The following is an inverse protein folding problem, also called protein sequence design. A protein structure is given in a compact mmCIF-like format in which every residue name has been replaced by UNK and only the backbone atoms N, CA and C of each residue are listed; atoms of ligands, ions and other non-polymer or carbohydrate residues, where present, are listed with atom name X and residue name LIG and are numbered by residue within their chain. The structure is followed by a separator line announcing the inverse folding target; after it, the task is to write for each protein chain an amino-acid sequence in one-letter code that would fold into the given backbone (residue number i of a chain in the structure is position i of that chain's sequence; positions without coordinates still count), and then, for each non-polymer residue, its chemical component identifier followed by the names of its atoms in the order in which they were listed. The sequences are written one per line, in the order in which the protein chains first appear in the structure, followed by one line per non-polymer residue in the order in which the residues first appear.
data_IF_812370003861
#
_entry.id   IF_812370003861
#
_cell.length_a   1.000
_cell.length_b   1.000
_cell.length_c   1.000
_cell.angle_alpha   90.00
_cell.angle_beta   90.00
_cell.angle_gamma   90.00
#
_symmetry.space_group_name_H-M   'P 1'
#
loop_
_entity.id
_entity.type
_entity.pdbx_description
1 polymer ?
#
# COMPACT_ATOMS: atom_id res chain seq x y z
N UNK A 1 -19.38 10.67 7.56
CA UNK A 1 -18.76 10.85 6.94
C UNK A 1 -17.24 10.90 7.53
N UNK A 2 -15.99 10.16 7.09
CA UNK A 2 -15.13 10.56 7.68
C UNK A 2 -14.58 11.55 6.47
N UNK A 3 -13.94 12.58 6.57
CA UNK A 3 -13.29 13.14 5.21
C UNK A 3 -12.35 13.06 5.29
N UNK A 4 -11.45 12.84 3.87
CA UNK A 4 -10.07 13.40 2.93
C UNK A 4 -9.80 14.48 3.19
N UNK A 5 -8.73 15.17 3.60
CA UNK A 5 -7.95 16.28 3.28
C UNK A 5 -7.19 15.94 1.84
N UNK A 6 -7.62 16.26 0.53
CA UNK A 6 -6.81 16.49 -0.10
C UNK A 6 -6.16 17.30 -0.80
N UNK A 7 -4.62 17.57 -1.50
CA UNK A 7 -3.54 18.40 -1.53
C UNK A 7 -3.73 18.51 -3.38
N UNK A 8 -3.80 19.54 -3.83
CA UNK A 8 -4.05 19.62 -5.11
C UNK A 8 -2.45 19.45 -5.73
N UNK A 9 -2.29 18.84 -6.60
CA UNK A 9 -0.90 18.18 -7.68
C UNK A 9 -1.23 18.96 -9.04
N UNK A 10 0.00 19.53 -9.85
CA UNK A 10 -0.26 20.01 -11.11
C UNK A 10 0.01 18.48 -12.07
N UNK A 11 -0.79 18.23 -12.76
CA UNK A 11 -1.05 17.29 -13.82
C UNK A 11 0.45 16.93 -14.61
N UNK A 12 0.94 16.17 -14.42
CA UNK A 12 2.40 15.66 -14.98
C UNK A 12 1.96 14.76 -16.27
N UNK A 13 3.04 15.31 -17.26
CA UNK A 13 2.94 14.58 -19.04
C UNK A 13 2.55 12.97 -18.27
N UNK A 14 1.69 12.74 -19.75
CA UNK A 14 1.65 10.90 -19.47
C UNK A 14 2.85 10.11 -19.41
N UNK A 15 3.80 10.52 -20.20
CA UNK A 15 5.42 9.96 -20.79
C UNK A 15 5.88 9.52 -19.11
N UNK A 16 5.57 10.39 -17.78
CA UNK A 16 5.79 9.81 -16.44
C UNK A 16 5.02 8.99 -15.77
N UNK A 17 4.46 7.54 -15.77
CA UNK A 17 3.80 6.50 -15.28
C UNK A 17 4.56 5.75 -14.83
N UNK A 18 5.58 5.81 -14.41
CA UNK A 18 6.34 4.68 -14.08
C UNK A 18 6.16 4.54 -12.51
N UNK A 19 5.15 4.88 -12.01
CA UNK A 19 4.68 4.94 -10.16
C UNK A 19 5.10 6.60 -9.79
N UNK A 20 5.37 6.55 -8.31
CA UNK A 20 5.56 7.93 -7.74
C UNK A 20 6.84 7.26 -6.61
N UNK A 21 7.34 8.43 -5.76
CA UNK A 21 7.95 8.59 -4.82
C UNK A 21 7.74 9.69 -4.21
N UNK A 22 7.34 10.06 -2.71
CA UNK A 22 7.03 11.19 -1.76
C UNK A 22 7.89 11.03 -0.47
N UNK A 23 8.32 11.83 -0.05
CA UNK A 23 8.76 12.07 1.72
C UNK A 23 7.54 12.43 2.29
N UNK A 24 7.07 12.02 3.85
CA UNK A 24 6.08 12.07 4.40
C UNK A 24 6.86 12.90 5.79
N UNK A 25 6.71 13.64 6.70
CA UNK A 25 6.99 14.12 8.03
C UNK A 25 5.95 12.96 8.68
N UNK A 26 6.40 12.07 9.79
CA UNK A 26 5.68 11.48 10.45
C UNK A 26 5.60 12.15 11.82
N UNK A 27 4.24 12.91 12.07
CA UNK A 27 4.34 13.81 13.20
C UNK A 27 2.45 13.31 14.09
N UNK A 28 2.73 13.78 15.15
CA UNK A 28 1.77 13.21 16.26
C UNK A 28 0.64 14.37 15.71
N UNK A 29 -0.80 13.90 15.26
CA UNK A 29 -1.62 14.87 15.35
C UNK A 29 -2.65 15.18 15.73
N UNK A 30 -2.52 14.20 17.22
CA UNK A 30 -3.22 14.48 18.96
C UNK A 30 -2.28 14.52 19.67
N UNK A 31 -2.20 15.58 20.84
CA UNK A 31 -1.35 15.42 21.49
C UNK A 31 -1.33 14.45 22.79
N UNK A 32 -2.78 13.75 22.75
CA UNK A 32 -2.92 12.34 23.67
C UNK A 32 -3.48 11.41 22.58
N UNK A 33 -2.89 10.23 22.36
CA UNK A 33 -3.27 9.13 21.33
C UNK A 33 -4.80 8.57 21.77
N UNK A 34 -6.08 8.31 21.47
CA UNK A 34 -6.72 7.67 21.98
C UNK A 34 -7.49 6.58 21.43
N UNK A 35 -6.30 5.72 21.24
CA UNK A 35 -6.15 4.37 21.27
C UNK A 35 -6.74 4.16 19.81
N UNK A 36 -7.00 2.82 20.13
CA UNK A 36 -7.27 1.70 18.52
C UNK A 36 -8.83 2.38 17.80
N UNK A 37 -9.70 3.57 18.19
CA UNK A 37 -10.88 4.05 17.62
C UNK A 37 -10.44 5.06 16.74
N UNK A 38 -9.01 5.23 16.84
CA UNK A 38 -8.68 6.43 15.92
C UNK A 38 -7.81 5.83 14.88
N UNK A 39 -8.31 6.34 13.37
CA UNK A 39 -7.87 5.91 12.10
C UNK A 39 -7.54 7.35 11.25
N UNK A 40 -6.57 7.73 11.03
CA UNK A 40 -6.32 8.28 10.16
C UNK A 40 -4.53 8.21 9.38
N UNK A 41 -4.52 8.89 7.77
CA UNK A 41 -3.49 8.54 7.19
C UNK A 41 -2.46 10.34 7.95
N UNK A 42 -1.32 9.87 7.79
CA UNK A 42 -0.13 11.36 7.48
C UNK A 42 -0.44 11.38 5.80
N UNK A 43 -0.15 12.02 5.31
CA UNK A 43 0.43 12.45 4.06
C UNK A 43 0.72 11.22 2.65
N UNK A 44 -0.43 11.17 2.00
CA UNK A 44 -0.36 9.90 0.87
C UNK A 44 -0.74 9.85 -0.28
N UNK A 45 -0.75 8.72 -0.98
CA UNK A 45 -1.62 8.72 -2.54
C UNK A 45 -2.01 7.78 -3.05
N UNK A 46 -3.44 7.51 -3.66
CA UNK A 46 -3.44 6.58 -4.29
C UNK A 46 -3.30 6.17 -5.36
N UNK A 47 -2.48 5.20 -6.18
CA UNK A 47 -2.32 4.99 -7.68
C UNK A 47 -3.30 3.77 -8.12
N UNK A 48 -3.77 4.29 -8.88
CA UNK A 48 -5.12 3.66 -9.81
C UNK A 48 -4.69 3.03 -11.07
N UNK A 49 -5.09 2.10 -11.54
CA UNK A 49 -5.03 1.80 -12.74
C UNK A 49 -5.36 2.53 -13.96
N UNK A 50 -4.83 2.92 -15.13
CA UNK A 50 -5.11 3.50 -16.17
C UNK A 50 -6.14 2.83 -16.95
N UNK A 51 -7.09 3.40 -17.77
CA UNK A 51 -7.88 2.56 -18.85
C UNK A 51 -7.87 3.05 -19.76
N UNK A 52 -7.98 2.46 -20.65
CA UNK A 52 -8.21 2.98 -21.96
C UNK A 52 -9.81 3.47 -22.31
N UNK A 53 -10.74 3.91 -21.62
CA UNK A 53 -11.66 4.73 -21.66
C UNK A 53 -12.13 5.67 -20.63
N UNK A 54 -12.79 6.83 -21.43
CA UNK A 54 -12.81 8.47 -20.61
C UNK A 54 -13.29 8.10 -19.62
N UNK A 55 -14.52 7.24 -18.84
CA UNK A 55 -14.87 6.88 -17.19
C UNK A 55 -15.23 5.28 -17.01
N UNK A 56 -14.35 5.27 -16.33
CA UNK A 56 -13.81 3.43 -15.72
C UNK A 56 -15.11 3.46 -15.05
N UNK A 57 -15.78 2.20 -15.35
CA UNK A 57 -17.06 1.68 -14.37
C UNK A 57 -16.65 1.37 -12.92
N UNK A 58 -16.86 2.16 -11.99
CA UNK A 58 -16.66 1.62 -10.13
C UNK A 58 -16.34 0.19 -10.22
N UNK A 59 -17.18 -0.89 -10.70
CA UNK A 59 -16.98 -1.61 -10.82
C UNK A 59 -14.89 -2.46 -11.03
N UNK A 60 -14.49 -1.54 -11.80
CA UNK A 60 -12.99 -1.87 -11.78
C UNK A 60 -11.90 -1.43 -11.00
N UNK A 61 -12.52 -0.84 -9.99
CA UNK A 61 -12.18 -0.25 -9.08
C UNK A 61 -10.49 -1.07 -8.27
N UNK A 62 -8.97 -0.58 -8.47
CA UNK A 62 -8.45 -1.08 -8.25
C UNK A 62 -7.73 0.31 -7.11
N UNK A 63 -6.53 -0.24 -6.21
CA UNK A 63 -5.74 0.85 -5.68
C UNK A 63 -4.57 0.18 -5.27
N UNK A 64 -3.29 1.03 -5.29
CA UNK A 64 -1.98 0.75 -4.44
C UNK A 64 -2.57 1.77 -3.94
N UNK A 65 -2.37 2.12 -2.51
CA UNK A 65 -2.55 2.87 -1.33
C UNK A 65 -1.89 2.46 0.34
N UNK A 66 -2.00 3.76 1.23
CA UNK A 66 -1.43 3.09 2.27
C UNK A 66 -0.59 4.21 2.64
N UNK A 67 0.55 4.16 3.29
CA UNK A 67 1.31 5.61 3.93
C UNK A 67 1.65 5.42 5.44
N UNK A 68 1.86 6.70 6.34
CA UNK A 68 2.19 6.59 7.29
C UNK A 68 0.59 6.86 8.39
N UNK A 69 0.33 6.04 9.65
CA UNK A 69 -0.76 6.28 9.73
C UNK A 69 -1.18 5.57 11.07
N UNK A 70 -2.46 5.77 11.60
CA UNK A 70 -3.30 4.99 12.39
C UNK A 70 -4.34 4.23 11.86
N UNK A 71 -4.43 2.65 12.17
CA UNK A 71 -5.12 1.97 11.23
C UNK A 71 -6.11 1.24 12.00
N UNK A 72 -7.29 1.09 11.79
CA UNK A 72 -8.32 0.04 12.65
C UNK A 72 -7.90 -1.33 12.93
N UNK A 73 -7.40 -1.41 11.77
CA UNK A 73 -6.72 -3.36 11.36
C UNK A 73 -5.69 -3.84 12.31
N UNK A 74 -4.66 -2.61 12.78
CA UNK A 74 -3.78 -2.78 13.78
C UNK A 74 -3.98 -3.68 14.78
N UNK A 75 -3.40 -4.42 15.33
CA UNK A 75 -3.58 -5.54 16.65
C UNK A 75 -2.68 -4.61 17.80
N UNK A 76 -2.14 -3.90 17.40
CA UNK A 76 -1.29 -3.48 18.11
C UNK A 76 -0.67 -1.90 18.12
N UNK A 77 -2.23 -0.93 18.40
CA UNK A 77 -1.58 0.29 18.08
C UNK A 77 -1.15 1.16 19.02
N UNK A 78 -0.01 2.20 18.27
CA UNK A 78 0.81 2.50 19.03
C UNK A 78 0.66 4.31 19.19
N UNK A 79 1.03 5.30 19.56
CA UNK A 79 0.95 6.26 19.49
C UNK A 79 2.24 7.18 18.22
N UNK A 80 2.84 7.13 18.02
CA UNK A 80 3.20 7.11 16.92
C UNK A 80 3.33 6.40 15.60
N UNK A 81 2.81 7.13 14.89
CA UNK A 81 1.78 6.14 13.31
C UNK A 81 3.00 5.51 13.07
N UNK A 82 2.31 3.83 12.21
CA UNK A 82 2.91 2.75 11.85
C UNK A 82 2.64 3.09 10.06
N UNK A 83 3.51 2.18 9.52
CA UNK A 83 3.48 2.48 7.65
C UNK A 83 2.82 1.31 7.36
N UNK A 84 1.88 1.68 6.72
CA UNK A 84 1.24 0.10 6.11
C UNK A 84 1.42 0.72 4.46
N UNK A 85 1.71 -0.49 3.55
CA UNK A 85 1.09 -0.69 2.30
C UNK A 85 -0.24 -1.35 2.05
N UNK A 86 -1.04 -0.73 1.14
CA UNK A 86 -2.78 -1.34 1.34
C UNK A 86 -2.48 -1.57 -0.25
N UNK A 87 -3.51 -2.47 -0.53
CA UNK A 87 -3.93 -2.73 -2.59
C UNK A 87 -5.50 -2.87 -1.83
N UNK A 88 -6.04 -2.44 -2.52
CA UNK A 88 -7.68 -2.75 -3.07
C UNK A 88 -8.22 -3.69 -4.50
N UNK A 89 -7.94 -4.87 -3.81
CA UNK A 89 -8.46 -5.42 -5.82
C UNK A 89 -10.14 -5.66 -6.12
N UNK A 90 -10.70 -5.30 -7.09
CA UNK A 90 -11.66 -5.50 -8.42
C UNK A 90 -12.94 -5.14 -7.00
N UNK A 91 -12.72 -3.92 -6.93
CA UNK A 91 -14.11 -3.28 -6.55
C UNK A 91 -14.68 -3.86 -4.81
N UNK A 92 -13.48 -3.75 -3.74
CA UNK A 92 -13.06 -4.53 -2.57
C UNK A 92 -13.34 -5.98 -2.37
N UNK A 93 -13.26 -6.77 -3.44
CA UNK A 93 -13.36 -8.14 -2.67
C UNK A 93 -12.28 -8.78 -2.15
N UNK A 94 -11.02 -8.01 -2.46
CA UNK A 94 -9.92 -8.21 -1.63
C UNK A 94 -8.76 -7.06 -1.37
N UNK A 95 -8.26 -7.29 -0.11
CA UNK A 95 -7.16 -5.99 0.44
C UNK A 95 -5.87 -7.14 0.55
N UNK A 96 -4.95 -6.12 0.13
CA UNK A 96 -3.41 -6.58 0.74
C UNK A 96 -2.80 -5.47 1.36
N UNK A 97 -2.58 -5.65 2.60
CA UNK A 97 -2.17 -4.91 3.76
C UNK A 97 -0.81 -5.11 4.05
N UNK A 98 0.51 -5.78 3.27
CA UNK A 98 1.47 -6.14 3.65
C UNK A 98 1.59 -7.89 3.14
N UNK A 99 2.75 -8.02 3.27
CA UNK A 99 2.73 -10.11 3.30
C UNK A 99 2.27 -10.22 4.55
N UNK A 100 1.17 -11.56 4.34
CA UNK A 100 0.45 -11.90 5.14
C UNK A 100 -0.59 -11.58 5.27
N UNK A 101 -1.22 -10.13 5.35
CA UNK A 101 -2.21 -9.29 5.70
C UNK A 101 -2.90 -8.75 4.72
N UNK A 102 -4.46 -8.91 5.05
CA UNK A 102 -5.05 -8.76 4.10
C UNK A 102 -6.86 -8.15 4.61
N UNK A 103 -7.95 -8.79 4.13
CA UNK A 103 -9.38 -8.67 4.41
C UNK A 103 -9.93 -9.56 5.33
N UNK A 104 -9.26 -9.04 6.74
CA UNK A 104 -9.67 -9.71 7.87
C UNK A 104 -8.45 -10.79 8.21
N UNK A 105 -8.77 -11.40 9.34
CA UNK A 105 -8.29 -12.68 10.19
C UNK A 105 -8.17 -13.90 9.61
N UNK A 106 -8.88 -14.29 9.03
CA UNK A 106 -9.22 -15.66 8.35
C UNK A 106 -8.57 -16.14 7.11
N UNK A 107 -7.75 -17.21 7.57
CA UNK A 107 -7.18 -17.70 6.82
C UNK A 107 -7.13 -19.06 5.87
N UNK A 108 -8.48 -19.63 6.36
CA UNK A 108 -9.67 -20.56 5.37
C UNK A 108 -10.11 -19.56 4.63
N UNK A 109 -10.29 -18.12 4.25
CA UNK A 109 -10.80 -16.83 3.64
C UNK A 109 -9.84 -16.51 3.46
N UNK A 110 -8.47 -16.07 3.02
CA UNK A 110 -7.67 -15.73 2.72
C UNK A 110 -7.44 -14.29 1.85
N UNK A 111 -8.34 -13.88 1.80
CA UNK A 111 -8.79 -12.31 0.87
C UNK A 111 -7.76 -11.51 1.01
N UNK A 112 -6.70 -11.38 -0.23
CA UNK A 112 -5.82 -10.93 -0.46
C UNK A 112 -4.67 -10.97 0.45
N UNK A 113 -4.49 -11.80 1.63
CA UNK A 113 -3.57 -12.23 2.30
C UNK A 113 -1.87 -12.69 1.37
N UNK A 114 -2.89 -13.24 0.52
CA UNK A 114 -1.17 -13.66 -0.80
C UNK A 114 -0.81 -12.67 -1.73
N UNK A 115 -1.28 -11.05 -1.38
CA UNK A 115 -1.60 -10.37 -2.61
C UNK A 115 0.00 -9.57 -2.54
N UNK A 116 0.91 -9.78 -1.69
CA UNK A 116 1.94 -8.99 -1.12
C UNK A 116 2.96 -10.20 -0.92
N UNK A 117 4.21 -9.83 -1.75
CA UNK A 117 5.17 -10.80 -1.59
C UNK A 117 6.40 -10.06 -0.99
N UNK A 118 7.39 -10.91 0.42
CA UNK A 118 8.12 -10.03 0.54
C UNK A 118 9.37 -10.04 -0.05
N UNK A 119 10.13 -9.39 -0.73
CA UNK A 119 11.03 -9.24 -1.36
C UNK A 119 13.04 -8.72 -0.50
N UNK A 120 12.70 -7.94 0.53
CA UNK A 120 13.47 -7.91 1.62
C UNK A 120 14.45 -8.86 2.45
N UNK A 121 15.26 -9.11 2.37
CA UNK A 121 15.86 -10.31 3.80
C UNK A 121 16.48 -8.79 4.62
N UNK A 122 16.25 -7.65 4.65
CA UNK A 122 16.74 -6.78 5.59
C UNK A 122 16.12 -5.91 6.70
N UNK A 123 14.38 -6.17 5.84
CA UNK A 123 13.36 -5.85 6.69
C UNK A 123 12.65 -6.82 6.66
N UNK A 124 11.95 -6.96 7.80
CA UNK A 124 11.02 -7.81 8.31
C UNK A 124 9.60 -7.29 8.42
N UNK A 125 8.49 -7.45 7.48
CA UNK A 125 7.57 -6.67 7.60
C UNK A 125 6.38 -7.60 8.55
N UNK A 126 6.00 -6.73 9.74
CA UNK A 126 4.80 -7.81 10.14
C UNK A 126 3.49 -7.54 9.93
N UNK A 127 2.49 -8.22 9.91
CA UNK A 127 1.11 -8.20 9.46
C UNK A 127 0.42 -7.22 9.88
N UNK A 128 1.83 -6.33 10.97
CA UNK A 128 0.53 -4.95 12.05
C UNK A 128 1.47 -3.60 10.94
N UNK A 129 2.03 -3.83 10.03
CA UNK A 129 2.60 -2.87 9.60
C UNK A 129 3.80 -2.67 10.23
N UNK A 130 5.16 -1.68 9.82
CA UNK A 130 6.36 -1.46 10.18
C UNK A 130 6.39 0.05 11.01
N UNK A 131 6.72 -0.33 12.30
CA UNK A 131 6.68 0.37 13.10
C UNK A 131 8.09 1.40 13.12
N UNK A 132 7.93 2.40 13.92
CA UNK A 132 8.90 4.19 13.78
C UNK A 132 9.09 4.15 15.06
N UNK A 133 10.53 4.44 15.38
CA UNK A 133 10.62 4.83 16.87
C UNK A 133 9.86 5.64 17.41
N UNK A 134 9.41 5.38 18.98
CA UNK A 134 8.24 5.87 19.43
C UNK A 134 8.64 7.19 19.49
N UNK A 135 7.55 8.55 19.88
CA UNK A 135 7.88 9.67 19.46
C UNK A 135 8.50 10.26 18.24
N UNK A 136 8.67 9.65 17.71
CA UNK A 136 8.81 10.80 16.48
C UNK A 136 8.45 11.56 15.91
N UNK A 137 8.83 12.50 15.52
CA UNK A 137 7.89 14.28 15.48
C UNK A 137 8.80 14.99 14.14
N UNK A 138 8.51 14.69 13.50
CA UNK A 138 8.96 15.35 12.35
C UNK A 138 10.26 15.32 10.94
N UNK A 139 10.62 13.68 11.60
CA UNK A 139 11.40 13.16 10.71
C UNK A 139 10.87 12.97 9.48
N UNK A 140 11.67 12.76 8.34
CA UNK A 140 10.74 12.35 6.78
C UNK A 140 10.99 10.95 6.57
N UNK A 141 10.03 10.15 6.27
CA UNK A 141 9.77 9.05 5.55
C UNK A 141 9.33 8.74 4.46
N UNK A 142 10.78 8.55 3.46
CA UNK A 142 10.59 7.91 2.26
C UNK A 142 9.66 7.00 1.72
N UNK A 143 9.08 7.02 0.88
CA UNK A 143 8.39 5.60 0.04
C UNK A 143 7.80 5.68 -0.85
N UNK A 144 7.80 4.99 -1.62
CA UNK A 144 7.58 5.06 -3.03
C UNK A 144 6.99 3.59 -4.30
N UNK A 145 6.28 3.83 -5.22
CA UNK A 145 6.16 2.29 -5.88
C UNK A 145 6.37 2.63 -7.58
N UNK A 146 7.33 1.65 -8.34
CA UNK A 146 7.93 1.67 -8.95
C UNK A 146 7.80 -0.12 -9.39
N UNK A 147 7.20 -0.18 -11.00
CA UNK A 147 6.99 -1.69 -11.42
C UNK A 147 8.50 -2.54 -11.68
N UNK A 148 8.63 -3.80 -10.96
CA UNK A 148 9.75 -4.32 -11.22
C UNK A 148 9.40 -5.09 -12.51
N UNK A 149 10.65 -6.05 -13.23
CA UNK A 149 9.72 -6.92 -13.95
C UNK A 149 10.21 -8.36 -12.85
N UNK A 150 9.63 -8.58 -11.77
CA UNK A 150 10.52 -9.97 -11.11
C UNK A 150 9.58 -10.77 -11.23
N UNK A 151 7.86 -10.88 -12.23
CA UNK A 151 7.47 -12.58 -12.11
C UNK A 151 7.09 -11.75 -13.82
N UNK A 152 7.07 -12.83 -14.58
CA UNK A 152 7.14 -12.63 -16.07
C UNK A 152 5.21 -13.08 -16.21
N UNK A 153 4.81 -12.26 -17.28
CA UNK A 153 4.06 -12.46 -17.70
C UNK A 153 3.02 -13.58 -17.83
N UNK A 154 1.83 -13.73 -18.01
CA UNK A 154 1.14 -15.25 -18.10
C UNK A 154 -0.16 -15.13 -18.40
N UNK A 155 -0.72 -16.10 -19.59
CA UNK A 155 -1.63 -15.87 -20.28
C UNK A 155 -2.89 -16.82 -19.51
N UNK A 156 -2.76 -17.51 -18.52
CA UNK A 156 -3.61 -17.48 -17.63
C UNK A 156 -2.97 -18.01 -16.28
N UNK A 157 -4.23 -17.24 -15.31
CA UNK A 157 -3.61 -17.07 -13.56
C UNK A 157 -5.25 -17.97 -12.88
N UNK A 158 -4.65 -18.69 -12.42
CA UNK A 158 -5.31 -19.71 -11.36
C UNK A 158 -5.68 -20.75 -12.12
N UNK A 159 -5.83 -21.29 -13.39
CA UNK A 159 -6.47 -22.10 -14.13
C UNK A 159 -7.63 -21.34 -14.86
N UNK A 160 -7.33 -19.97 -14.87
CA UNK A 160 -8.80 -19.57 -15.70
C UNK A 160 -8.07 -18.54 -16.69
N UNK A 161 -8.67 -18.24 -18.39
CA UNK A 161 -8.19 -17.30 -19.27
C UNK A 161 -8.15 -15.99 -18.74
N UNK A 162 -6.89 -15.45 -17.94
CA UNK A 162 -7.06 -14.67 -17.40
C UNK A 162 -5.54 -13.64 -17.41
N UNK A 163 -5.29 -13.12 -18.27
CA UNK A 163 -3.95 -12.80 -18.36
C UNK A 163 -3.21 -12.13 -17.27
N UNK A 164 -1.89 -11.88 -16.81
CA UNK A 164 -1.66 -11.20 -15.88
C UNK A 164 -0.41 -10.84 -16.40
N UNK A 165 0.09 -9.45 -16.25
CA UNK A 165 1.18 -8.86 -16.61
C UNK A 165 2.06 -8.86 -15.85
N UNK A 166 3.37 -8.75 -16.34
CA UNK A 166 4.45 -8.57 -15.52
C UNK A 166 5.35 -7.29 -14.66
N UNK A 167 4.24 -6.61 -14.30
CA UNK A 167 4.80 -5.23 -13.56
C UNK A 167 3.72 -5.61 -11.58
N UNK A 168 4.92 -5.97 -11.74
CA UNK A 168 5.60 -6.16 -9.95
C UNK A 168 5.33 -4.92 -9.43
N UNK A 169 4.47 -4.65 -9.16
CA UNK A 169 4.15 -2.70 -7.76
C UNK A 169 5.05 -3.43 -6.89
N UNK A 170 6.45 -2.79 -6.90
CA UNK A 170 7.14 -2.56 -5.69
C UNK A 170 7.09 -1.35 -4.87
N UNK A 171 6.91 -1.73 -3.62
CA UNK A 171 7.36 -0.82 -2.38
C UNK A 171 8.44 -0.54 -2.14
N UNK A 172 9.48 0.82 -2.65
CA UNK A 172 10.77 1.33 -2.34
C UNK A 172 10.64 2.44 -0.82
N UNK A 173 11.56 2.14 0.09
CA UNK A 173 11.30 2.87 0.91
C UNK A 173 12.84 3.76 1.19
N UNK A 174 12.99 4.85 1.91
CA UNK A 174 13.93 5.55 2.10
C UNK A 174 14.10 6.22 3.67
N UNK A 175 14.02 5.45 4.36
CA UNK A 175 14.47 6.12 5.83
C UNK A 175 15.93 5.99 6.55
N UNK A 176 15.75 6.43 7.78
CA UNK A 176 16.99 6.83 8.42
C UNK A 176 17.94 5.14 8.25
N UNK A 177 17.57 4.27 8.78
CA UNK A 177 17.80 2.70 9.21
C UNK A 177 17.75 1.86 7.86
N UNK A 178 17.24 2.14 6.89
CA UNK A 178 16.50 1.16 5.72
C UNK A 178 16.71 1.97 4.27
N UNK A 179 16.71 1.71 3.18
CA UNK A 179 17.09 1.94 2.43
C UNK A 179 16.50 1.01 0.77
N UNK A 180 15.75 0.64 -0.24
CA UNK A 180 15.96 -0.19 -1.07
C UNK A 180 14.27 -0.68 -0.74
N UNK A 181 13.86 -1.70 -1.92
CA UNK A 181 13.09 -2.36 -1.95
C UNK A 181 12.56 -3.17 -0.89
N UNK A 182 11.29 -3.53 0.00
CA UNK A 182 10.35 -3.98 0.46
C UNK A 182 9.44 -5.40 -0.01
N UNK A 183 8.80 -5.19 -0.32
CA UNK A 183 7.85 -5.95 -1.12
C UNK A 183 7.25 -5.45 -2.12
N UNK A 184 6.64 -6.63 -2.68
CA UNK A 184 5.96 -6.23 -3.56
C UNK A 184 4.52 -6.88 -4.43
N UNK A 185 3.35 -5.89 -4.48
CA UNK A 185 1.96 -6.84 -5.12
C UNK A 185 2.41 -7.88 -5.85
N UNK A 186 1.92 -9.27 -5.85
CA UNK A 186 1.78 -9.82 -6.64
C UNK A 186 1.28 -9.93 -7.94
N UNK A 187 1.12 -9.76 -9.10
CA UNK A 187 0.41 -9.60 -10.41
C UNK A 187 -0.68 -10.26 -10.47
N UNK A 188 -0.92 -11.70 -9.53
CA UNK A 188 -2.20 -12.01 -9.32
C UNK A 188 -3.54 -11.68 -8.60
N UNK A 189 -2.83 -10.90 -7.26
CA UNK A 189 -3.60 -9.87 -6.71
C UNK A 189 -5.04 -8.84 -7.38
N UNK A 190 -4.32 -8.58 -8.44
CA UNK A 190 -5.26 -7.56 -9.13
C UNK A 190 -5.98 -8.83 -10.45
N UNK A 191 -5.77 -9.87 -10.46
CA UNK A 191 -6.26 -10.18 -12.01
C UNK A 191 -7.58 -11.11 -10.91
#
# INVERSE_FOLDING_TARGET
MNGYLMVGINKVPESYNGGFSTYVAAWPLLKEYPGNSFQTGLFGTWMHPSYDMPTPDRKLYNDIEGGLGWWRDTRFATETPKFIMGGVALNFSAWANGPGAGKGRDWDKPKGKYGVAQLSPWVLWPPDGLNLEQGTCGELFGYGYLPLPLIKAKTTTAGKNLPTGDNSWTLFLNTGNFKGPVAFFTPYFFS
#
